data_IF_707526864278
#
_entry.id   IF_707526864278
#
_cell.length_a   1.000
_cell.length_b   1.000
_cell.length_c   1.000
_cell.angle_alpha   90.00
_cell.angle_beta   90.00
_cell.angle_gamma   90.00
#
_symmetry.space_group_name_H-M   'P 1'
#
loop_
_entity.id
_entity.type
_entity.pdbx_description
1 polymer ?
#
# COMPACT_ATOMS: atom_id res chain seq x y z
N UNK A 1 -20.71 13.15 -6.50
CA UNK A 1 -19.93 12.17 -6.36
C UNK A 1 -20.07 12.19 -5.03
N UNK A 2 -21.03 11.06 -3.94
CA UNK A 2 -21.29 11.06 -3.19
C UNK A 2 -20.38 9.74 -1.77
N UNK A 3 -19.82 10.83 -0.52
CA UNK A 3 -19.10 10.11 0.14
C UNK A 3 -19.55 9.58 1.36
N UNK A 4 -19.81 8.37 1.84
CA UNK A 4 -20.31 8.12 3.12
C UNK A 4 -19.34 7.28 4.14
N UNK A 5 -19.17 7.49 5.67
CA UNK A 5 -18.56 6.33 6.50
C UNK A 5 -19.54 5.42 6.65
N UNK A 6 -18.80 3.96 6.38
CA UNK A 6 -19.14 2.32 6.65
C UNK A 6 -18.26 1.87 6.82
N UNK A 7 -18.39 0.59 7.50
CA UNK A 7 -17.77 -0.48 7.73
C UNK A 7 -17.65 -0.94 6.00
N UNK A 8 -16.29 -1.22 5.32
CA UNK A 8 -16.45 -2.06 4.14
C UNK A 8 -16.65 -3.50 4.07
N UNK A 9 -17.11 -4.32 5.37
CA UNK A 9 -18.17 -5.43 5.29
C UNK A 9 -19.56 -5.10 5.48
N UNK A 10 -20.43 -3.93 5.50
CA UNK A 10 -21.66 -3.60 5.65
C UNK A 10 -21.46 -2.26 4.92
N UNK A 11 -21.38 -1.79 3.59
CA UNK A 11 -21.66 -0.12 2.95
C UNK A 11 -22.92 0.10 3.16
N UNK A 12 -23.98 -0.48 3.25
CA UNK A 12 -25.15 0.12 3.33
C UNK A 12 -25.90 0.28 2.07
N UNK A 13 -25.29 0.40 0.78
CA UNK A 13 -25.75 0.18 -0.66
C UNK A 13 -26.94 -0.75 -0.74
N UNK A 14 -27.28 -0.59 -1.21
CA UNK A 14 -28.82 -1.71 -1.84
C UNK A 14 -28.14 -2.65 -2.75
N UNK A 15 -28.77 -4.10 -2.46
CA UNK A 15 -28.73 -5.48 -3.37
C UNK A 15 -28.20 -4.78 -5.05
N UNK A 16 -26.78 -5.73 -5.38
CA UNK A 16 -27.65 -5.77 -7.01
C UNK A 16 -27.47 -3.94 -7.62
N UNK A 17 -26.61 -3.11 -7.04
CA UNK A 17 -26.82 -1.49 -7.16
C UNK A 17 -25.28 -1.04 -7.33
N UNK A 18 -24.35 -1.70 -7.93
CA UNK A 18 -23.56 -1.20 -8.34
C UNK A 18 -22.71 -2.02 -9.36
N UNK A 19 -21.71 -1.53 -10.45
CA UNK A 19 -20.87 -2.24 -11.68
C UNK A 19 -19.69 -2.48 -11.16
N UNK A 20 -19.14 -1.64 -10.55
CA UNK A 20 -18.25 -1.63 -10.16
C UNK A 20 -17.40 -1.50 -8.33
N UNK A 21 -17.09 -2.52 -7.68
CA UNK A 21 -16.02 -2.37 -6.65
C UNK A 21 -14.57 -1.83 -6.69
N UNK A 22 -13.94 -0.79 -5.86
CA UNK A 22 -12.60 -0.92 -5.90
C UNK A 22 -11.97 -1.14 -4.17
N UNK A 23 -11.07 -1.35 -4.00
CA UNK A 23 -10.18 -0.79 -3.06
C UNK A 23 -8.87 -1.16 -2.63
N UNK A 24 -8.33 0.56 -2.83
CA UNK A 24 -6.92 0.71 -3.22
C UNK A 24 -6.40 0.59 -1.39
N UNK A 25 -4.88 0.12 -1.30
CA UNK A 25 -4.53 0.25 -0.20
C UNK A 25 -5.36 -0.25 1.03
N UNK A 26 -6.48 -0.94 1.19
CA UNK A 26 -7.25 -1.17 2.36
C UNK A 26 -7.51 -2.55 2.91
N UNK A 27 -7.72 -3.28 1.41
CA UNK A 27 -8.64 -4.93 2.08
C UNK A 27 -7.78 -5.78 2.72
N UNK A 28 -6.27 -5.48 2.91
CA UNK A 28 -5.72 -5.90 4.19
C UNK A 28 -5.86 -5.97 5.55
N UNK A 29 -6.87 -4.36 5.83
CA UNK A 29 -7.34 -4.46 7.53
C UNK A 29 -8.60 -4.80 7.18
N UNK A 30 -9.62 -5.46 6.24
CA UNK A 30 -10.95 -5.81 6.27
C UNK A 30 -11.36 -7.25 6.75
N UNK A 31 -12.25 -7.50 7.49
CA UNK A 31 -12.76 -8.97 7.27
C UNK A 31 -12.80 -9.54 6.30
N UNK A 32 -11.86 -10.19 5.44
CA UNK A 32 -12.01 -10.52 4.05
C UNK A 32 -13.24 -11.02 3.54
N UNK A 33 -13.29 -12.38 4.38
CA UNK A 33 -14.79 -13.40 4.11
C UNK A 33 -15.77 -12.01 3.93
N UNK A 34 -16.24 -11.36 5.32
CA UNK A 34 -17.12 -10.27 5.38
C UNK A 34 -17.35 -9.18 4.36
N UNK A 35 -16.30 -8.79 3.72
CA UNK A 35 -16.29 -8.06 2.86
C UNK A 35 -16.61 -8.27 1.06
N UNK A 36 -16.36 -9.37 0.79
CA UNK A 36 -16.02 -10.01 -0.27
C UNK A 36 -17.32 -11.05 -0.24
N UNK A 37 -17.96 -11.14 0.53
CA UNK A 37 -19.53 -11.45 0.68
C UNK A 37 -20.45 -10.07 0.26
N UNK A 38 -20.41 -8.86 1.06
CA UNK A 38 -20.85 -7.84 1.28
C UNK A 38 -20.14 -7.59 -0.53
N UNK A 39 -19.11 -7.57 -1.55
CA UNK A 39 -19.28 -7.40 -2.81
C UNK A 39 -20.29 -7.78 -3.37
N UNK A 40 -20.39 -9.02 -2.92
CA UNK A 40 -21.63 -9.88 -4.13
C UNK A 40 -22.79 -9.62 -3.73
N UNK A 41 -23.43 -9.21 -2.50
CA UNK A 41 -24.39 -8.42 -2.27
C UNK A 41 -24.91 -7.41 -3.22
N UNK A 42 -23.85 -6.29 -2.90
CA UNK A 42 -24.19 -4.67 -3.63
C UNK A 42 -23.90 -4.79 -4.93
N UNK A 43 -22.65 -5.88 -6.14
CA UNK A 43 -22.68 -5.51 -7.39
C UNK A 43 -23.78 -6.14 -8.19
N UNK A 44 -24.20 -5.88 -9.18
CA UNK A 44 -24.85 -6.66 -10.37
C UNK A 44 -23.97 -7.90 -10.95
N UNK A 45 -24.93 -8.55 -11.49
CA UNK A 45 -24.18 -9.68 -12.16
C UNK A 45 -23.31 -9.53 -13.42
N UNK A 46 -22.36 -9.99 -13.76
CA UNK A 46 -21.71 -9.62 -14.29
C UNK A 46 -20.56 -8.38 -14.13
N UNK A 47 -20.95 -7.70 -12.91
CA UNK A 47 -19.73 -6.46 -12.34
C UNK A 47 -18.29 -6.69 -12.32
N UNK A 48 -17.62 -6.37 -11.86
CA UNK A 48 -16.51 -6.31 -11.69
C UNK A 48 -15.82 -5.73 -10.18
N UNK A 49 -14.82 -6.51 -9.54
CA UNK A 49 -13.76 -6.03 -8.28
C UNK A 49 -12.37 -5.59 -9.00
N UNK A 50 -11.73 -4.61 -8.46
CA UNK A 50 -10.22 -4.47 -8.36
C UNK A 50 -9.56 -4.01 -6.92
N UNK A 51 -8.99 -4.61 -6.79
CA UNK A 51 -8.17 -4.35 -5.14
C UNK A 51 -6.53 -4.12 -5.61
N UNK A 52 -6.14 -3.22 -5.36
CA UNK A 52 -4.73 -2.91 -5.48
C UNK A 52 -4.08 -2.38 -3.46
N UNK A 53 -2.53 -2.88 -3.78
CA UNK A 53 -1.56 -2.33 -2.83
C UNK A 53 -0.51 -1.71 -3.27
N UNK A 54 0.43 -1.11 -3.06
CA UNK A 54 1.77 -0.85 -3.08
C UNK A 54 2.50 -1.18 -1.62
N UNK A 55 3.28 -1.69 -1.88
CA UNK A 55 4.54 -2.15 -0.73
C UNK A 55 5.46 -0.83 -0.82
N UNK A 56 6.88 -1.09 -0.40
CA UNK A 56 8.36 -0.29 -0.27
C UNK A 56 8.32 0.08 -2.46
N UNK A 57 8.91 1.44 -1.83
CA UNK A 57 8.89 1.82 -3.46
C UNK A 57 10.45 1.31 -3.39
N UNK A 58 11.10 1.45 -4.72
CA UNK A 58 11.85 0.80 -5.48
C UNK A 58 12.86 2.36 -5.40
N UNK A 59 14.37 2.37 -5.40
CA UNK A 59 15.22 3.50 -5.34
C UNK A 59 16.93 2.66 -5.67
N UNK A 60 16.81 3.52 -7.09
CA UNK A 60 18.23 2.82 -7.28
C UNK A 60 19.74 3.32 -7.09
N UNK A 61 20.71 2.71 -7.15
CA UNK A 61 21.70 3.15 -6.59
C UNK A 61 22.41 2.99 -5.01
N UNK A 62 22.80 3.56 -5.11
CA UNK A 62 23.42 3.52 -3.63
C UNK A 62 22.78 3.96 -2.21
N UNK A 63 21.85 5.29 -2.53
CA UNK A 63 20.67 5.71 -1.94
C UNK A 63 19.71 4.67 -1.69
N UNK A 64 19.30 3.56 -2.86
CA UNK A 64 18.54 2.44 -2.28
C UNK A 64 18.78 1.54 -1.79
N UNK A 65 20.13 1.11 -1.62
CA UNK A 65 20.91 0.49 -0.78
C UNK A 65 20.53 0.44 0.85
N UNK A 66 21.24 2.04 1.04
CA UNK A 66 20.80 2.87 2.34
C UNK A 66 19.56 2.79 2.67
N UNK A 67 18.28 2.64 1.77
CA UNK A 67 17.13 2.83 2.22
C UNK A 67 16.70 1.10 2.27
N UNK A 68 16.97 0.10 1.52
CA UNK A 68 16.83 -0.83 2.25
C UNK A 68 17.14 -0.94 3.73
N UNK A 69 18.38 -0.78 3.90
CA UNK A 69 18.81 -1.03 5.49
C UNK A 69 17.85 -0.28 6.67
N UNK A 70 17.62 0.86 6.17
CA UNK A 70 16.55 1.48 6.94
C UNK A 70 15.46 0.87 7.34
N UNK A 71 14.99 0.51 5.54
CA UNK A 71 13.36 -0.45 6.26
C UNK A 71 13.78 -1.72 7.00
N UNK A 72 14.59 -2.35 6.97
CA UNK A 72 15.07 -3.90 7.83
C UNK A 72 15.03 -3.20 9.04
N UNK A 73 15.99 -1.80 9.74
CA UNK A 73 15.70 -1.39 10.65
C UNK A 73 14.61 -1.35 11.85
N UNK A 74 13.23 -1.05 10.53
CA UNK A 74 12.06 -0.59 11.41
C UNK A 74 11.00 -1.33 11.16
N UNK A 75 11.54 -2.99 10.79
CA UNK A 75 10.72 -4.12 10.04
C UNK A 75 9.54 -4.54 11.49
N UNK A 76 10.51 -4.73 12.21
CA UNK A 76 9.43 -5.58 13.39
C UNK A 76 8.62 -4.36 13.69
N UNK A 77 8.24 -3.39 13.53
CA UNK A 77 7.58 -2.12 14.06
C UNK A 77 5.74 -2.34 12.91
N UNK A 78 6.03 -3.03 11.53
CA UNK A 78 5.32 -2.57 11.07
C UNK A 78 3.92 -3.93 11.26
N UNK A 79 2.64 -3.17 11.44
CA UNK A 79 1.36 -3.84 11.80
C UNK A 79 1.45 -5.07 11.04
N UNK A 80 0.27 -6.35 11.83
CA UNK A 80 0.99 -7.56 10.67
C UNK A 80 -0.24 -7.65 9.79
N UNK A 81 -0.87 -7.02 9.37
CA UNK A 81 -2.05 -6.76 8.33
C UNK A 81 -1.00 -6.44 7.41
N UNK A 82 0.37 -5.72 7.47
CA UNK A 82 0.98 -5.35 6.09
C UNK A 82 1.39 -6.56 5.34
N UNK A 83 1.80 -7.90 6.31
CA UNK A 83 2.15 -9.07 5.72
C UNK A 83 1.21 -9.15 4.74
N UNK A 84 -0.23 -9.13 4.31
CA UNK A 84 -0.50 -9.34 2.98
C UNK A 84 0.07 -8.61 2.11
N UNK A 85 0.56 -7.21 2.12
CA UNK A 85 0.82 -6.59 1.03
C UNK A 85 2.00 -7.23 0.87
N UNK A 86 3.26 -6.90 1.64
CA UNK A 86 4.52 -7.24 1.50
C UNK A 86 4.47 -8.97 0.75
N UNK A 87 3.23 -9.94 0.83
CA UNK A 87 3.44 -11.18 0.31
C UNK A 87 2.54 -10.39 -1.12
N UNK A 88 2.24 -9.33 -1.49
CA UNK A 88 2.07 -9.05 -3.06
C UNK A 88 0.64 -9.49 -3.08
N UNK A 89 -0.12 -9.52 -1.76
CA UNK A 89 -1.88 -10.14 -1.92
C UNK A 89 -1.79 -11.79 -2.26
N UNK A 90 -0.58 -12.71 -2.28
CA UNK A 90 -1.17 -13.83 -2.78
C UNK A 90 -1.73 -14.82 -1.96
N UNK A 91 -1.71 -14.05 -0.76
CA UNK A 91 -2.56 -14.83 0.21
C UNK A 91 -4.11 -14.13 0.57
N UNK A 92 -4.21 -13.75 0.32
CA UNK A 92 -5.71 -12.48 -0.41
C UNK A 92 -6.54 -13.49 -0.41
N UNK A 93 -7.58 -13.85 0.28
CA UNK A 93 -8.55 -14.65 -0.20
C UNK A 93 -9.94 -13.38 -1.48
N UNK A 94 -9.48 -14.25 -2.72
CA UNK A 94 -10.11 -13.72 -3.26
C UNK A 94 -11.40 -14.48 -4.66
N UNK A 95 -12.49 -14.53 -3.81
CA UNK A 95 -13.61 -15.68 -4.46
C UNK A 95 -14.04 -15.05 -5.77
N UNK A 96 -13.27 -14.68 -6.61
CA UNK A 96 -13.75 -14.33 -7.57
C UNK A 96 -12.88 -14.73 -9.42
N UNK A 97 -13.68 -14.73 -10.30
CA UNK A 97 -13.12 -14.75 -11.58
C UNK A 97 -11.92 -13.85 -12.07
N UNK A 98 -10.66 -14.26 -11.79
CA UNK A 98 -9.74 -13.57 -12.22
C UNK A 98 -9.74 -13.12 -13.49
N UNK A 99 -9.41 -11.66 -13.68
CA UNK A 99 -9.00 -10.97 -14.74
C UNK A 99 -7.44 -10.74 -15.45
N UNK A 100 -7.12 -10.71 -15.79
CA UNK A 100 -5.45 -11.20 -16.41
C UNK A 100 -5.42 -9.00 -16.62
N UNK A 101 -4.77 -8.82 -15.38
CA UNK A 101 -4.37 -7.44 -15.26
C UNK A 101 -2.53 -7.22 -15.56
N UNK A 102 -2.23 -5.40 -16.57
CA UNK A 102 -1.48 -5.75 -16.71
C UNK A 102 -0.71 -5.12 -15.43
N UNK A 103 1.25 -5.16 -15.38
CA UNK A 103 2.09 -4.68 -14.54
C UNK A 103 1.88 -3.23 -14.57
N UNK A 104 1.72 -2.69 -13.57
CA UNK A 104 1.29 -1.19 -13.03
C UNK A 104 2.07 -0.89 -11.92
N UNK A 105 2.80 0.52 -12.75
CA UNK A 105 3.41 0.90 -10.60
C UNK A 105 3.24 2.69 -10.83
N UNK A 106 2.95 3.00 -9.85
CA UNK A 106 3.65 4.74 -9.49
C UNK A 106 4.65 4.95 -9.88
N UNK A 107 5.14 6.14 -10.40
CA UNK A 107 6.26 7.42 -10.30
C UNK A 107 6.19 8.07 -9.80
N UNK A 108 7.30 8.77 -9.12
CA UNK A 108 7.36 10.27 -8.46
C UNK A 108 8.90 10.77 -8.91
N UNK A 109 9.31 11.82 -9.22
CA UNK A 109 10.43 12.29 -9.11
C UNK A 109 10.24 13.05 -7.91
N UNK A 110 11.36 13.13 -6.26
CA UNK A 110 11.50 13.23 -5.48
C UNK A 110 13.06 13.96 -4.72
N UNK A 111 13.23 14.78 -4.67
CA UNK A 111 14.34 14.92 -3.71
C UNK A 111 14.36 14.46 -2.67
N UNK A 112 15.73 14.91 -2.04
CA UNK A 112 15.97 13.94 -0.44
C UNK A 112 14.96 14.91 0.52
N UNK A 113 14.60 15.98 0.84
CA UNK A 113 13.30 16.25 1.84
C UNK A 113 12.60 15.89 1.45
N UNK A 114 11.64 15.34 0.61
CA UNK A 114 10.24 14.99 0.04
C UNK A 114 10.31 13.42 0.55
N UNK A 115 11.35 13.08 0.33
CA UNK A 115 11.92 11.01 0.73
C UNK A 115 11.85 11.06 2.39
N UNK A 116 12.44 11.99 2.87
CA UNK A 116 12.52 11.86 4.49
C UNK A 116 11.03 12.20 4.77
N UNK A 117 10.31 12.77 4.25
CA UNK A 117 9.38 13.71 4.61
C UNK A 117 8.11 11.94 4.60
N UNK A 118 8.28 11.57 3.12
CA UNK A 118 7.23 11.01 3.14
C UNK A 118 7.50 9.29 3.97
N UNK A 119 9.05 8.98 4.25
CA UNK A 119 9.46 7.86 5.26
C UNK A 119 8.95 8.38 6.46
N UNK A 120 8.67 9.45 7.08
CA UNK A 120 8.40 10.17 8.52
C UNK A 120 6.82 9.48 8.45
N UNK A 121 6.33 9.52 7.51
CA UNK A 121 5.02 9.09 7.48
C UNK A 121 4.38 7.57 7.96
N UNK A 122 5.62 6.82 7.81
CA UNK A 122 5.06 5.26 8.31
C UNK A 122 4.72 4.70 9.67
N UNK A 123 3.89 4.09 9.33
CA UNK A 123 3.30 3.54 10.63
C UNK A 123 4.46 3.05 11.67
N UNK A 124 5.20 2.31 10.97
CA UNK A 124 6.33 1.31 11.51
C UNK A 124 7.59 2.76 12.17
N UNK A 125 7.76 3.34 11.07
CA UNK A 125 8.91 4.95 11.82
C UNK A 125 8.30 5.27 13.13
N UNK A 126 6.91 5.67 12.88
CA UNK A 126 5.95 6.40 14.25
C UNK A 126 5.86 5.43 15.70
N UNK A 127 5.98 4.15 15.28
CA UNK A 127 5.56 2.78 16.10
C UNK A 127 7.03 2.85 16.98
N UNK A 128 8.15 3.02 16.32
CA UNK A 128 9.24 3.11 16.47
C UNK A 128 9.69 4.11 17.37
N UNK A 129 9.68 4.80 17.03
CA UNK A 129 9.76 6.31 17.62
C UNK A 129 9.07 6.21 19.11
N UNK A 130 8.08 5.69 19.49
CA UNK A 130 7.25 5.75 20.54
C UNK A 130 7.70 4.59 21.35
N UNK A 131 8.01 4.03 20.73
CA UNK A 131 8.28 2.10 21.46
C UNK A 131 9.58 2.67 21.87
N UNK A 132 10.43 3.10 21.73
CA UNK A 132 12.05 3.13 22.08
C UNK A 132 12.37 4.47 22.11
N UNK A 133 11.61 5.91 21.97
CA UNK A 133 12.29 6.93 22.39
C UNK A 133 12.83 7.98 21.65
N UNK A 134 13.40 6.76 20.66
CA UNK A 134 14.34 7.39 19.15
C UNK A 134 13.99 7.93 18.32
N UNK A 135 14.30 8.68 17.20
CA UNK A 135 13.95 9.27 16.26
C UNK A 135 14.97 8.38 14.83
N UNK A 136 14.42 7.49 14.20
CA UNK A 136 14.69 6.79 13.08
C UNK A 136 15.25 7.61 11.97
N UNK A 137 14.09 8.51 11.67
CA UNK A 137 14.46 9.57 10.29
C UNK A 137 15.97 10.20 10.71
N UNK A 138 15.84 10.72 11.88
CA UNK A 138 16.73 11.84 12.05
C UNK A 138 18.24 10.66 12.44
N UNK A 139 18.20 9.44 12.76
CA UNK A 139 19.64 8.58 12.46
C UNK A 139 20.32 7.70 11.40
N UNK A 140 18.66 8.20 10.18
CA UNK A 140 18.85 7.42 8.94
C UNK A 140 19.66 8.33 8.17
N UNK A 141 18.81 9.95 8.52
CA UNK A 141 18.96 10.72 7.25
C UNK A 141 20.43 11.33 6.82
N UNK A 142 21.77 11.46 7.60
CA UNK A 142 22.67 11.87 7.24
C UNK A 142 23.41 10.35 6.42
N UNK A 143 23.23 9.55 6.54
CA UNK A 143 23.44 8.17 5.62
C UNK A 143 22.78 8.18 4.15
N UNK A 144 21.30 8.61 4.37
CA UNK A 144 20.85 8.47 2.92
C UNK A 144 21.15 10.26 2.48
N UNK A 145 21.79 11.06 3.07
CA UNK A 145 22.24 12.37 2.40
C UNK A 145 23.37 11.98 1.84
N UNK A 146 24.26 11.57 2.26
CA UNK A 146 25.31 10.80 2.00
C UNK A 146 25.65 10.55 0.68
N UNK A 147 24.79 9.56 0.38
CA UNK A 147 24.23 8.37 -0.56
C UNK A 147 23.40 9.03 -1.72
N UNK A 148 22.60 10.09 -0.97
CA UNK A 148 21.76 10.56 -2.29
C UNK A 148 22.69 11.58 -3.71
N UNK A 149 23.91 12.22 -2.89
CA UNK A 149 24.58 13.76 -3.51
C UNK A 149 23.94 14.69 -3.32
N UNK A 150 23.85 15.22 -4.87
CA UNK A 150 22.96 16.89 -4.09
C UNK A 150 21.56 16.70 -3.78
N UNK A 151 20.87 17.04 -2.42
CA UNK A 151 20.18 16.73 -1.59
C UNK A 151 18.62 17.81 -2.64
N UNK A 152 19.21 18.31 -3.65
CA UNK A 152 18.15 19.11 -4.69
C UNK A 152 17.55 18.02 -5.96
N UNK A 153 18.57 17.19 -5.78
CA UNK A 153 18.75 16.52 -7.50
C UNK A 153 17.46 15.94 -6.92
N UNK A 154 16.33 15.32 -8.33
CA UNK A 154 15.49 14.41 -7.92
C UNK A 154 16.09 13.20 -8.31
N UNK A 155 15.15 12.13 -7.55
CA UNK A 155 15.27 10.54 -7.96
C UNK A 155 14.27 10.26 -8.29
N UNK A 156 14.10 9.58 -9.26
CA UNK A 156 13.04 8.57 -9.58
C UNK A 156 12.44 7.26 -8.59
N UNK A 157 11.73 7.63 -7.87
CA UNK A 157 10.83 6.82 -7.07
C UNK A 157 9.63 5.67 -7.65
N UNK A 158 9.78 4.56 -7.77
CA UNK A 158 8.81 3.57 -8.37
C UNK A 158 8.19 3.28 -7.40
N UNK A 159 6.97 2.99 -7.02
CA UNK A 159 6.18 1.70 -6.38
C UNK A 159 4.75 0.84 -7.47
N UNK A 160 5.60 -0.14 -7.36
CA UNK A 160 5.20 -1.33 -8.05
C UNK A 160 3.82 -1.82 -7.42
N UNK A 161 2.81 -1.60 -7.85
CA UNK A 161 1.32 -2.15 -7.74
C UNK A 161 1.21 -3.46 -7.83
N UNK A 162 0.71 -4.26 -6.57
CA UNK A 162 -0.27 -5.51 -6.61
C UNK A 162 -1.57 -5.32 -7.07
N UNK A 163 -1.81 -5.71 -8.16
CA UNK A 163 -3.10 -5.41 -8.43
C UNK A 163 -4.37 -6.81 -8.93
N UNK A 164 -4.91 -7.15 -8.34
CA UNK A 164 -6.30 -8.71 -8.94
C UNK A 164 -7.41 -7.41 -9.25
N UNK A 165 -8.05 -7.81 -9.98
CA UNK A 165 -8.99 -7.93 -11.04
C UNK A 165 -9.77 -9.12 -11.08
N UNK A 166 -11.31 -8.83 -10.90
CA UNK A 166 -12.16 -9.92 -11.30
C UNK A 166 -13.71 -9.88 -11.92
N UNK A 167 -14.32 -10.75 -12.26
CA UNK A 167 -15.78 -10.56 -12.43
C UNK A 167 -16.57 -10.84 -11.31
N UNK A 168 -17.39 -10.49 -10.60
CA UNK A 168 -18.55 -11.17 -9.70
C UNK A 168 -19.67 -11.78 -10.41
N UNK A 169 -20.18 -12.96 -10.77
CA UNK A 169 -20.72 -13.50 -10.83
C UNK A 169 -22.54 -13.72 -10.53
#
# INVERSE_FOLDING_TARGET
>A
MTYRVAPAENSGLEDASVDLVTAGQAVHWFDQKKFFDEVKRVTVPGSAIAVWAYDLFDLAGEAGAVFRRFHESVETYWPPERALVARRYVDLLFPFEEIPVPAVAMTAEWDLERTLGYLSTWSAVKRCAKETGRDPIAEFAPALAAAWGDPAAPKTISWPLVLRAGRVG
#
